data_IF_562820100728
#
_entry.id   IF_562820100728
#
_cell.length_a   1.000
_cell.length_b   1.000
_cell.length_c   1.000
_cell.angle_alpha   90.00
_cell.angle_beta   90.00
_cell.angle_gamma   90.00
#
_symmetry.space_group_name_H-M   'P 1'
#
loop_
_entity.id
_entity.type
_entity.pdbx_description
1 polymer ?
#
# COMPACT_ATOMS: atom_id res chain seq x y z
N UNK A 1 -35.31 26.87 18.90
CA UNK A 1 -34.45 27.71 18.21
C UNK A 1 -33.21 28.49 19.20
N UNK A 2 -32.48 28.30 18.87
CA UNK A 2 -30.57 28.30 19.10
C UNK A 2 -29.97 27.41 18.45
N UNK A 3 -29.17 27.51 17.54
CA UNK A 3 -28.14 28.32 17.35
C UNK A 3 -26.95 27.91 16.83
N UNK A 4 -27.64 27.22 15.16
CA UNK A 4 -26.33 26.57 14.76
C UNK A 4 -25.38 27.68 14.34
N UNK A 5 -24.02 27.78 15.27
CA UNK A 5 -23.32 28.25 14.53
C UNK A 5 -22.38 28.22 13.28
N UNK A 6 -22.86 28.81 12.23
CA UNK A 6 -22.52 28.57 10.69
C UNK A 6 -20.93 29.24 10.45
N UNK A 7 -20.46 29.43 11.10
CA UNK A 7 -19.04 29.78 10.93
C UNK A 7 -17.93 28.94 11.67
N UNK A 8 -18.14 27.54 11.67
CA UNK A 8 -17.58 26.10 12.12
C UNK A 8 -17.39 25.91 10.55
N UNK A 9 -16.29 26.32 9.58
CA UNK A 9 -16.00 25.13 8.44
C UNK A 9 -15.51 22.98 8.87
N UNK A 10 -16.60 22.82 8.39
CA UNK A 10 -16.11 21.16 8.89
C UNK A 10 -15.12 20.76 7.70
N UNK A 11 -13.83 21.06 8.63
CA UNK A 11 -12.86 20.11 8.01
C UNK A 11 -12.90 18.61 8.28
N UNK A 12 -13.32 17.68 6.90
CA UNK A 12 -13.57 16.80 6.68
C UNK A 12 -12.13 16.42 6.34
N UNK A 13 -11.21 15.81 6.57
CA UNK A 13 -9.66 15.53 5.51
C UNK A 13 -9.67 14.01 5.77
N UNK A 14 -10.24 12.91 6.69
CA UNK A 14 -10.20 11.53 6.01
C UNK A 14 -11.34 10.80 5.23
N UNK A 15 -11.01 10.10 4.21
CA UNK A 15 -12.27 8.97 3.99
C UNK A 15 -12.67 8.10 4.58
N UNK A 16 -13.75 7.80 4.65
CA UNK A 16 -14.78 6.72 5.68
C UNK A 16 -14.25 5.41 4.58
N UNK A 17 -14.04 4.21 5.77
CA UNK A 17 -13.83 2.80 5.08
C UNK A 17 -15.50 2.29 5.91
N UNK A 18 -16.51 1.51 4.97
CA UNK A 18 -17.48 1.08 5.26
C UNK A 18 -17.33 -0.19 5.06
N UNK A 19 -17.64 -1.01 5.63
CA UNK A 19 -17.39 -2.51 5.72
C UNK A 19 -18.29 -3.40 5.84
N UNK A 20 -19.25 -3.60 4.36
CA UNK A 20 -20.72 -4.37 4.90
C UNK A 20 -20.19 -5.69 4.74
N UNK A 21 -21.27 -6.60 5.90
CA UNK A 21 -21.60 -7.90 5.81
C UNK A 21 -20.23 -8.97 6.18
N UNK A 22 -19.36 -7.93 7.35
CA UNK A 22 -17.88 -8.93 7.55
C UNK A 22 -17.99 -9.81 8.37
N UNK A 23 -17.44 -11.00 8.39
CA UNK A 23 -17.78 -12.30 8.66
C UNK A 23 -16.56 -12.36 9.31
N UNK A 24 -15.01 -12.51 9.56
CA UNK A 24 -14.28 -12.86 10.54
C UNK A 24 -13.80 -11.81 10.80
N UNK A 25 -13.86 -12.35 12.05
CA UNK A 25 -12.91 -11.11 13.12
C UNK A 25 -11.73 -10.76 12.89
N UNK A 26 -11.21 -11.95 12.43
CA UNK A 26 -9.68 -11.73 12.01
C UNK A 26 -9.37 -10.41 10.58
N UNK A 27 -10.25 -10.52 9.52
CA UNK A 27 -9.78 -9.40 8.41
C UNK A 27 -10.17 -8.32 9.26
N UNK A 28 -11.79 -8.04 10.15
CA UNK A 28 -11.58 -7.04 10.82
C UNK A 28 -10.27 -6.11 11.46
N UNK A 29 -10.08 -6.89 12.15
CA UNK A 29 -8.32 -6.42 12.80
C UNK A 29 -7.43 -6.04 11.59
N UNK A 30 -7.20 -6.76 10.92
CA UNK A 30 -6.07 -6.48 9.92
C UNK A 30 -6.45 -5.23 8.91
N UNK A 31 -7.74 -5.05 8.68
CA UNK A 31 -8.20 -4.10 8.13
C UNK A 31 -7.71 -2.77 8.80
N UNK A 32 -8.16 -2.39 10.37
CA UNK A 32 -8.01 -1.63 11.00
C UNK A 32 -6.97 -1.21 11.43
N UNK A 33 -5.67 -2.46 11.28
CA UNK A 33 -4.42 -1.85 11.22
C UNK A 33 -3.91 -1.51 10.26
N UNK A 34 -4.90 -1.89 8.69
CA UNK A 34 -4.04 -1.27 7.29
C UNK A 34 -4.42 0.26 7.54
N UNK A 35 -6.07 0.27 7.92
CA UNK A 35 -6.10 1.84 7.52
C UNK A 35 -5.00 2.44 8.77
N UNK A 36 -4.76 2.23 10.00
CA UNK A 36 -4.00 3.08 10.28
C UNK A 36 -2.36 3.47 9.87
N UNK A 37 -1.95 2.68 9.09
CA UNK A 37 -0.96 2.49 8.95
C UNK A 37 -0.75 3.44 7.54
N UNK A 38 -2.10 3.87 6.74
CA UNK A 38 -2.30 5.07 5.96
C UNK A 38 -3.11 6.45 6.56
N UNK A 39 -2.97 6.01 7.67
CA UNK A 39 -3.80 7.64 8.07
C UNK A 39 -5.36 7.19 8.37
N UNK A 40 -6.13 6.66 7.91
CA UNK A 40 -7.31 6.19 8.27
C UNK A 40 -7.94 5.91 9.70
N UNK A 41 -8.85 6.74 9.74
CA UNK A 41 -9.76 6.56 11.49
C UNK A 41 -11.07 6.20 11.06
N UNK A 42 -11.55 6.29 10.36
CA UNK A 42 -13.15 6.40 10.05
C UNK A 42 -13.45 4.90 9.57
N UNK A 43 -13.99 4.34 10.41
CA UNK A 43 -14.87 2.96 10.15
C UNK A 43 -15.73 2.68 10.52
N UNK A 44 -17.34 2.85 9.68
CA UNK A 44 -18.34 2.04 9.02
C UNK A 44 -18.24 0.35 9.63
N UNK A 45 -19.19 -0.28 10.32
CA UNK A 45 -19.78 -1.19 10.20
C UNK A 45 -20.82 -1.83 9.29
N UNK A 46 -21.11 -2.49 7.88
CA UNK A 46 -22.70 -2.44 8.04
C UNK A 46 -23.17 -3.93 8.01
N UNK A 47 -24.29 -4.15 8.78
CA UNK A 47 -24.94 -5.69 8.85
C UNK A 47 -23.80 -6.71 9.38
N UNK A 48 -23.06 -6.23 9.99
CA UNK A 48 -22.21 -7.35 10.66
C UNK A 48 -22.27 -8.84 11.26
N UNK A 49 -21.30 -9.47 10.30
CA UNK A 49 -21.91 -11.17 10.91
C UNK A 49 -21.14 -11.43 12.34
N UNK A 50 -20.17 -10.46 12.67
CA UNK A 50 -19.59 -10.71 13.52
C UNK A 50 -20.22 -9.74 15.16
N UNK A 51 -20.45 -9.60 16.42
CA UNK A 51 -20.76 -9.36 17.33
C UNK A 51 -19.25 -8.29 16.91
N UNK A 52 -19.40 -7.09 17.77
CA UNK A 52 -18.76 -5.53 17.91
C UNK A 52 -18.94 -5.36 18.99
N UNK A 53 -17.86 -5.05 20.40
CA UNK A 53 -16.68 -5.39 19.83
C UNK A 53 -16.34 -6.38 19.82
N UNK A 54 -14.91 -6.98 19.24
CA UNK A 54 -14.82 -8.68 18.84
C UNK A 54 -13.18 -8.76 19.80
N UNK A 55 -13.18 -9.65 20.43
CA UNK A 55 -11.49 -10.39 20.89
C UNK A 55 -10.67 -10.68 19.61
N UNK A 56 -10.93 -11.39 19.02
CA UNK A 56 -10.22 -11.64 17.35
C UNK A 56 -9.81 -10.35 16.84
N UNK A 57 -10.79 -9.68 16.43
CA UNK A 57 -10.48 -8.23 15.92
C UNK A 57 -9.59 -7.38 16.53
N UNK A 58 -9.19 -7.82 17.72
CA UNK A 58 -8.54 -6.68 18.58
C UNK A 58 -7.16 -7.21 18.60
N UNK A 59 -7.46 -8.15 18.84
CA UNK A 59 -6.10 -9.09 18.99
C UNK A 59 -5.07 -9.32 17.23
N UNK A 60 -5.81 -9.54 16.39
CA UNK A 60 -5.16 -9.05 15.09
C UNK A 60 -5.06 -7.47 14.82
N UNK A 61 -5.67 -6.74 15.68
CA UNK A 61 -5.30 -5.57 14.84
C UNK A 61 -4.23 -4.59 14.92
N UNK A 62 -3.05 -5.64 16.32
CA UNK A 62 -1.94 -4.89 16.75
C UNK A 62 -1.57 -3.52 17.13
N UNK A 63 -3.14 -3.28 18.15
CA UNK A 63 -2.78 -1.76 18.13
C UNK A 63 -3.46 -0.98 17.52
N UNK A 64 -4.47 -1.00 16.74
CA UNK A 64 -4.83 -0.25 15.90
C UNK A 64 -6.32 0.18 16.12
N UNK A 65 -6.83 -1.13 17.20
CA UNK A 65 -8.44 -1.04 18.08
C UNK A 65 -7.46 0.21 18.95
N UNK A 66 -6.83 0.45 19.78
CA UNK A 66 -6.67 1.27 20.47
C UNK A 66 -6.97 2.90 19.88
N UNK A 67 -7.03 3.04 18.72
CA UNK A 67 -7.33 4.73 18.06
C UNK A 67 -8.39 4.33 17.10
N UNK A 68 -9.20 3.54 16.62
CA UNK A 68 -10.01 3.20 15.68
C UNK A 68 -11.27 2.77 16.42
N UNK A 69 -10.98 1.81 17.59
CA UNK A 69 -11.91 1.02 18.37
C UNK A 69 -13.50 2.36 18.71
N UNK A 70 -13.16 3.13 19.07
CA UNK A 70 -13.65 3.78 19.95
C UNK A 70 -14.40 4.72 19.08
N UNK A 71 -14.15 5.15 17.60
CA UNK A 71 -14.69 5.29 16.77
C UNK A 71 -15.65 4.71 15.51
N UNK A 72 -15.63 3.26 15.32
CA UNK A 72 -16.58 2.64 14.79
C UNK A 72 -17.97 2.89 15.26
N UNK A 73 -18.56 3.11 13.76
CA UNK A 73 -19.91 3.07 14.00
C UNK A 73 -20.63 2.13 13.38
N UNK A 74 -21.94 1.14 13.75
CA UNK A 74 -22.18 -0.29 13.59
C UNK A 74 -24.12 0.90 12.81
N UNK A 75 -24.12 0.11 11.65
CA UNK A 75 -25.60 0.09 11.23
C UNK A 75 -26.19 -1.43 10.74
N UNK A 76 -27.33 -0.90 10.48
CA UNK A 76 -28.36 -1.94 9.97
C UNK A 76 -28.43 -2.23 8.69
N UNK A 77 -28.41 -1.12 7.84
CA UNK A 77 -28.88 -0.97 6.42
C UNK A 77 -27.00 0.18 5.74
N UNK A 78 -27.32 -0.14 4.70
CA UNK A 78 -26.17 0.91 3.65
C UNK A 78 -26.71 2.28 3.66
N UNK A 79 -27.67 2.57 3.29
CA UNK A 79 -28.76 3.76 3.39
C UNK A 79 -28.21 4.44 4.64
N UNK A 80 -28.32 3.51 5.91
CA UNK A 80 -28.22 4.76 7.24
C UNK A 80 -26.50 4.82 7.48
N UNK A 81 -25.64 3.74 6.71
CA UNK A 81 -24.34 4.16 7.05
C UNK A 81 -23.92 5.20 6.12
N UNK A 82 -24.37 5.75 4.53
CA UNK A 82 -24.48 6.59 3.65
C UNK A 82 -24.78 8.19 3.61
N UNK A 83 -25.83 7.82 4.26
CA UNK A 83 -26.37 9.14 4.66
C UNK A 83 -26.01 10.49 4.19
N UNK A 84 -24.67 10.88 4.97
CA UNK A 84 -23.93 11.82 5.18
C UNK A 84 -22.82 11.83 4.53
N UNK A 85 -22.31 10.52 3.31
CA UNK A 85 -22.08 10.43 2.05
C UNK A 85 -22.12 11.21 1.31
N UNK A 86 -21.56 12.05 0.42
CA UNK A 86 -21.59 12.68 -0.59
C UNK A 86 -21.17 11.90 -1.67
N UNK A 87 -19.97 10.84 -1.69
CA UNK A 87 -19.04 10.14 -2.76
C UNK A 87 -18.77 8.94 -2.00
N UNK A 88 -19.71 8.15 -2.15
CA UNK A 88 -19.47 6.46 -2.21
C UNK A 88 -19.07 5.73 -3.53
N UNK A 89 -17.75 4.95 -3.04
CA UNK A 89 -16.96 4.11 -4.42
C UNK A 89 -16.92 3.12 -3.97
N UNK A 90 -17.73 2.05 -4.48
CA UNK A 90 -17.79 0.45 -4.33
C UNK A 90 -16.42 -0.40 -4.89
N UNK A 91 -15.93 -1.00 -4.16
CA UNK A 91 -15.23 -1.94 -4.76
C UNK A 91 -15.90 -3.50 -5.46
N UNK A 92 -15.40 -3.37 -6.78
CA UNK A 92 -15.67 -4.86 -7.25
C UNK A 92 -15.10 -5.33 -7.98
N UNK A 93 -14.70 -7.16 -8.37
CA UNK A 93 -14.25 -7.48 -9.19
C UNK A 93 -14.77 -8.00 -10.70
N UNK A 94 -16.30 -7.41 -10.77
CA UNK A 94 -17.07 -8.01 -11.44
C UNK A 94 -17.47 -6.70 -12.39
N UNK A 95 -16.80 -6.83 -13.74
CA UNK A 95 -16.61 -6.03 -15.06
C UNK A 95 -18.01 -5.61 -15.63
N UNK A 96 -19.16 -6.25 -15.86
CA UNK A 96 -19.54 -6.53 -16.52
C UNK A 96 -20.94 -6.11 -17.02
N UNK A 97 -21.81 -6.09 -15.47
CA UNK A 97 -23.32 -5.95 -15.87
C UNK A 97 -24.00 -4.25 -14.75
N UNK A 98 -23.12 -3.24 -14.97
CA UNK A 98 -23.33 -1.85 -14.20
C UNK A 98 -23.27 -1.03 -15.19
N UNK A 99 -24.04 0.15 -15.66
CA UNK A 99 -23.61 1.26 -16.77
C UNK A 99 -23.09 2.23 -15.86
N UNK A 100 -22.86 1.78 -14.69
CA UNK A 100 -21.69 3.12 -13.48
C UNK A 100 -20.23 2.59 -13.88
N UNK A 101 -19.28 4.00 -13.95
CA UNK A 101 -18.27 3.86 -14.48
C UNK A 101 -17.20 3.27 -13.53
N UNK A 102 -16.66 2.18 -14.35
CA UNK A 102 -15.77 1.41 -13.03
C UNK A 102 -14.16 1.59 -14.23
N UNK A 103 -13.38 1.94 -13.04
CA UNK A 103 -12.21 2.65 -12.87
C UNK A 103 -11.28 1.55 -12.08
N UNK A 104 -9.60 1.94 -12.28
CA UNK A 104 -8.75 1.18 -11.38
C UNK A 104 -8.76 1.99 -10.06
N UNK A 105 -8.54 1.99 -8.99
CA UNK A 105 -8.19 2.65 -7.74
C UNK A 105 -7.52 3.61 -8.12
N UNK A 106 -6.24 3.82 -8.87
CA UNK A 106 -5.53 5.11 -8.75
C UNK A 106 -5.90 5.94 -9.69
N UNK A 107 -7.02 5.84 -10.59
CA UNK A 107 -7.74 6.30 -11.11
C UNK A 107 -8.76 7.37 -10.69
N UNK A 108 -9.51 6.46 -10.15
CA UNK A 108 -10.90 6.67 -8.92
C UNK A 108 -10.29 7.84 -7.95
N UNK A 109 -9.52 7.34 -7.55
CA UNK A 109 -8.59 8.39 -6.28
C UNK A 109 -8.37 9.92 -6.65
N UNK A 110 -7.57 9.41 -7.78
CA UNK A 110 -7.63 10.84 -8.70
C UNK A 110 -8.55 11.88 -8.69
N UNK A 111 -9.62 10.72 -10.01
CA UNK A 111 -10.61 11.76 -9.94
C UNK A 111 -11.27 12.51 -8.87
N UNK A 112 -11.86 11.19 -7.95
CA UNK A 112 -12.41 12.03 -6.63
C UNK A 112 -11.92 12.75 -5.77
N UNK A 113 -10.46 12.95 -5.72
CA UNK A 113 -9.62 13.57 -5.32
C UNK A 113 -9.64 15.31 -6.05
N UNK A 114 -9.89 15.09 -7.41
CA UNK A 114 -9.86 16.50 -8.48
C UNK A 114 -11.41 17.06 -7.94
N UNK A 115 -12.06 16.25 -8.39
CA UNK A 115 -13.47 16.78 -8.88
C UNK A 115 -14.56 16.82 -7.26
N UNK A 116 -14.21 16.54 -6.22
CA UNK A 116 -14.75 16.14 -4.69
C UNK A 116 -14.43 16.85 -3.57
N UNK A 117 -13.81 17.84 -3.61
CA UNK A 117 -12.60 18.83 -2.79
C UNK A 117 -14.11 19.35 -1.74
N UNK A 118 -13.74 18.66 -0.38
CA UNK A 118 -14.34 19.14 0.68
C UNK A 118 -15.39 18.13 0.81
N UNK A 119 -16.06 17.07 0.16
CA UNK A 119 -16.95 16.50 0.40
C UNK A 119 -16.40 15.27 1.25
N UNK A 120 -17.73 14.54 1.65
CA UNK A 120 -17.61 13.67 2.29
C UNK A 120 -17.29 12.57 1.43
N UNK A 121 -16.21 11.33 1.83
CA UNK A 121 -15.97 10.73 0.45
C UNK A 121 -15.75 8.97 1.33
N UNK A 122 -16.71 7.76 0.78
CA UNK A 122 -16.33 6.76 1.36
C UNK A 122 -16.17 5.84 0.70
N UNK A 123 -15.04 4.70 0.90
CA UNK A 123 -14.80 3.68 0.66
C UNK A 123 -15.61 2.38 0.89
N UNK A 124 -16.55 1.46 -0.10
CA UNK A 124 -17.06 0.43 0.43
C UNK A 124 -16.88 -0.93 -0.07
N UNK A 125 -16.97 -1.74 1.15
CA UNK A 125 -16.06 -3.08 0.55
C UNK A 125 -17.36 -4.02 1.18
N UNK A 126 -17.23 -5.16 0.56
CA UNK A 126 -18.55 -6.36 0.75
C UNK A 126 -17.58 -7.23 1.57
N UNK A 127 -18.51 -8.10 1.83
CA UNK A 127 -18.52 -9.55 2.51
C UNK A 127 -17.68 -10.50 1.71
N UNK A 128 -16.32 -11.28 2.64
CA UNK A 128 -15.21 -11.88 1.57
C UNK A 128 -15.73 -12.70 0.60
N UNK A 129 -16.63 -13.46 0.89
CA UNK A 129 -17.19 -14.56 -0.15
C UNK A 129 -17.65 -14.29 -1.12
N UNK A 130 -18.92 -13.10 -1.05
CA UNK A 130 -19.65 -13.07 -1.59
C UNK A 130 -19.47 -11.74 -2.72
N UNK A 131 -18.67 -10.95 -2.13
CA UNK A 131 -18.23 -9.08 -2.47
C UNK A 131 -19.91 -8.86 -2.31
N UNK A 132 -19.77 -7.19 -3.21
CA UNK A 132 -21.11 -6.78 -3.00
C UNK A 132 -21.99 -6.92 -3.95
N UNK A 133 -23.14 -6.85 -3.52
CA UNK A 133 -24.49 -7.47 -4.53
C UNK A 133 -24.20 -6.21 -5.26
N UNK A 134 -25.38 -6.22 -6.62
CA UNK A 134 -25.95 -5.02 -7.45
C UNK A 134 -26.81 -4.14 -6.64
N UNK A 135 -27.65 -4.81 -6.15
CA UNK A 135 -28.16 -3.78 -4.93
C UNK A 135 -26.86 -2.17 -4.33
N UNK A 136 -25.98 -3.35 -4.00
CA UNK A 136 -25.15 -1.67 -3.18
C UNK A 136 -24.14 -1.27 -4.68
N UNK A 137 -23.74 -1.76 -5.41
CA UNK A 137 -23.10 -1.74 -6.57
C UNK A 137 -24.06 -0.33 -6.77
N UNK A 138 -25.27 -0.28 -6.82
CA UNK A 138 -26.57 0.80 -7.67
C UNK A 138 -26.45 2.20 -6.59
N UNK A 139 -25.82 2.09 -5.70
CA UNK A 139 -26.18 3.30 -4.85
C UNK A 139 -24.51 3.84 -4.92
N UNK A 140 -23.21 3.45 -4.95
CA UNK A 140 -22.28 3.68 -5.35
C UNK A 140 -22.35 4.91 -6.66
N UNK A 141 -21.43 5.89 -6.43
CA UNK A 141 -21.31 7.23 -7.37
C UNK A 141 -19.95 6.25 -8.35
N UNK A 142 -19.13 5.85 -8.00
CA UNK A 142 -18.36 4.94 -8.70
C UNK A 142 -17.81 3.61 -8.39
N UNK A 143 -17.38 2.99 -9.38
CA UNK A 143 -16.52 1.23 -9.03
C UNK A 143 -15.43 1.44 -9.31
N UNK A 144 -14.57 1.13 -8.29
CA UNK A 144 -13.76 0.55 -8.32
C UNK A 144 -13.20 -0.95 -8.81
N UNK A 145 -12.69 -1.62 -9.71
CA UNK A 145 -12.14 -2.77 -9.84
C UNK A 145 -10.31 -2.47 -9.83
N UNK A 146 -10.62 -3.75 -8.58
CA UNK A 146 -8.77 -3.61 -8.31
C UNK A 146 -8.35 -4.68 -9.04
N UNK A 147 -7.09 -4.54 -10.14
CA UNK A 147 -7.33 -5.24 -11.37
C UNK A 147 -5.86 -6.63 -10.85
N UNK A 148 -6.78 -7.25 -10.89
CA UNK A 148 -6.22 -9.22 -10.50
C UNK A 148 -5.88 -9.87 -11.71
N UNK A 149 -5.47 -11.61 -11.78
CA UNK A 149 -5.00 -12.03 -13.10
C UNK A 149 -6.34 -12.95 -12.82
N UNK A 150 -7.26 -12.94 -14.31
CA UNK A 150 -8.07 -13.17 -14.30
C UNK A 150 -8.68 -15.18 -14.23
N UNK A 151 -7.53 -15.38 -14.02
CA UNK A 151 -7.90 -17.15 -13.41
C UNK A 151 -7.44 -17.03 -11.38
N UNK A 152 -7.75 -16.20 -10.77
CA UNK A 152 -7.51 -15.97 -9.30
C UNK A 152 -8.16 -14.69 -9.00
N UNK A 153 -9.06 -14.11 -8.96
CA UNK A 153 -9.80 -12.65 -8.61
C UNK A 153 -10.54 -12.63 -7.58
N UNK A 154 -10.33 -13.64 -6.54
CA UNK A 154 -10.44 -13.32 -4.47
C UNK A 154 -9.32 -12.52 -4.36
N UNK A 155 -9.51 -11.72 -3.90
CA UNK A 155 -8.73 -10.66 -3.12
C UNK A 155 -8.49 -10.65 -1.63
N UNK A 156 -7.97 -11.22 -0.64
CA UNK A 156 -8.45 -10.57 0.78
C UNK A 156 -8.99 -9.29 0.88
N UNK A 157 -10.04 -9.59 2.03
CA UNK A 157 -10.57 -7.88 2.06
C UNK A 157 -9.65 -7.29 2.83
N UNK A 158 -9.37 -7.18 3.52
CA UNK A 158 -7.71 -6.23 4.17
C UNK A 158 -6.89 -6.27 3.34
N UNK A 159 -7.00 -7.13 2.26
CA UNK A 159 -5.63 -6.30 1.17
C UNK A 159 -6.44 -5.76 -0.03
N UNK A 160 -7.49 -5.83 0.08
CA UNK A 160 -8.49 -5.02 -0.70
C UNK A 160 -8.20 -3.51 -0.48
N UNK A 161 -8.50 -3.51 1.23
CA UNK A 161 -8.77 -2.16 1.64
C UNK A 161 -6.97 -1.30 1.81
N UNK A 162 -6.29 -2.36 2.08
CA UNK A 162 -4.94 -1.83 1.77
C UNK A 162 -4.74 -0.92 0.65
N UNK A 163 -4.87 -1.79 -0.88
CA UNK A 163 -4.82 -1.34 -1.89
C UNK A 163 -5.45 0.21 -1.92
N UNK A 164 -6.50 0.39 -1.65
CA UNK A 164 -7.33 1.38 -1.94
C UNK A 164 -6.71 2.89 -0.80
N UNK A 165 -6.09 2.41 0.59
CA UNK A 165 -5.56 3.01 1.75
C UNK A 165 -4.46 3.52 1.20
N UNK A 166 -3.54 2.75 0.41
CA UNK A 166 -2.36 3.33 -0.02
C UNK A 166 -2.09 4.18 -1.31
N UNK A 167 -3.36 3.50 -1.93
CA UNK A 167 -3.45 4.93 -3.37
C UNK A 167 -4.01 6.09 -2.89
N UNK A 168 -4.60 6.40 -1.87
CA UNK A 168 -5.54 7.38 -1.54
C UNK A 168 -4.04 8.47 -0.77
N UNK A 169 -3.60 7.23 0.15
CA UNK A 169 -2.17 8.25 0.82
C UNK A 169 -0.94 8.28 0.25
N UNK A 170 -0.50 7.42 -1.32
CA UNK A 170 -0.06 8.15 -1.96
C UNK A 170 -0.51 9.47 -2.76
N UNK A 171 -1.32 9.54 -3.11
CA UNK A 171 -2.32 10.93 -3.93
C UNK A 171 -2.28 11.66 -2.85
N UNK A 172 -2.41 11.55 -1.65
CA UNK A 172 -2.22 12.84 -0.70
C UNK A 172 -1.45 13.39 -0.53
N UNK A 173 -0.29 12.31 -0.01
CA UNK A 173 0.83 13.29 0.35
C UNK A 173 1.82 13.65 -1.12
N UNK A 174 1.44 13.40 -2.27
CA UNK A 174 1.40 14.16 -3.35
C UNK A 174 3.13 13.34 -3.40
N UNK A 175 3.61 11.72 -3.56
CA UNK A 175 4.31 11.33 -2.85
C UNK A 175 5.06 10.73 -4.53
N UNK A 176 5.49 11.56 -5.28
CA UNK A 176 6.35 11.12 -6.57
C UNK A 176 7.93 11.18 -6.52
N UNK A 177 8.03 9.62 -6.38
CA UNK A 177 9.22 9.21 -6.46
C UNK A 177 9.95 8.48 -7.58
N UNK A 178 10.42 8.67 -8.15
CA UNK A 178 10.38 8.52 -9.70
C UNK A 178 11.85 8.84 -9.96
N UNK A 179 13.30 8.58 -9.48
CA UNK A 179 14.48 8.25 -9.74
C UNK A 179 13.97 7.17 -11.50
N UNK A 180 14.56 7.54 -12.49
CA UNK A 180 14.48 7.27 -13.45
C UNK A 180 15.86 6.69 -13.47
N UNK A 181 16.34 5.55 -13.23
CA UNK A 181 17.67 4.53 -13.37
C UNK A 181 16.97 4.00 -14.95
N UNK A 182 18.36 4.09 -15.70
CA UNK A 182 19.23 3.37 -16.95
C UNK A 182 19.31 1.78 -16.46
N UNK A 183 18.45 1.17 -16.54
CA UNK A 183 18.07 -0.37 -15.84
C UNK A 183 18.79 -0.55 -17.38
N UNK A 184 19.00 -0.78 -18.60
CA UNK A 184 19.73 -1.12 -19.67
C UNK A 184 21.19 -1.63 -19.61
N UNK A 185 21.68 -2.94 -19.64
CA UNK A 185 22.93 -3.60 -19.46
C UNK A 185 23.56 -3.13 -18.18
N UNK A 186 22.53 -3.77 -17.21
CA UNK A 186 23.18 -3.93 -15.60
C UNK A 186 24.24 -4.72 -15.53
N UNK A 187 24.66 -4.79 -14.99
CA UNK A 187 25.74 -6.03 -14.57
C UNK A 187 24.87 -7.02 -13.17
N UNK A 188 24.81 -8.40 -13.24
CA UNK A 188 23.82 -9.23 -12.66
C UNK A 188 24.47 -8.87 -11.00
N UNK A 189 24.23 -9.92 -10.24
CA UNK A 189 25.02 -9.81 -8.93
C UNK A 189 25.80 -10.88 -8.95
N UNK A 190 25.59 -11.64 -9.70
CA UNK A 190 27.20 -12.74 -10.12
C UNK A 190 27.81 -12.22 -10.39
N UNK A 191 28.15 -11.31 -11.79
CA UNK A 191 29.21 -10.67 -11.69
C UNK A 191 30.06 -9.74 -10.88
N UNK A 192 28.82 -8.89 -10.03
CA UNK A 192 29.42 -8.28 -9.03
C UNK A 192 30.04 -8.38 -7.97
N UNK A 193 29.18 -10.00 -7.58
CA UNK A 193 29.85 -10.59 -6.18
C UNK A 193 31.50 -11.02 -7.10
N UNK A 194 31.66 -11.83 -8.51
CA UNK A 194 32.63 -12.07 -9.06
C UNK A 194 33.65 -11.31 -8.54
N UNK A 195 33.53 -9.62 -9.43
CA UNK A 195 34.42 -8.34 -9.28
C UNK A 195 34.78 -8.35 -7.71
N UNK A 196 33.88 -8.59 -6.96
CA UNK A 196 33.83 -8.21 -5.51
C UNK A 196 35.17 -9.36 -4.37
N UNK A 197 34.75 -10.46 -4.63
CA UNK A 197 35.77 -11.20 -4.43
C UNK A 197 37.36 -11.13 -5.05
N UNK A 198 37.21 -11.30 -6.27
CA UNK A 198 38.73 -10.86 -6.83
C UNK A 198 39.02 -9.19 -5.76
N UNK A 199 38.80 -8.53 -6.04
CA UNK A 199 38.76 -7.09 -5.62
C UNK A 199 39.63 -7.56 -4.31
N UNK A 200 38.91 -8.05 -3.22
CA UNK A 200 39.07 -8.36 -1.80
C UNK A 200 40.69 -9.08 -1.98
N UNK A 201 40.36 -10.09 -2.85
CA UNK A 201 41.90 -11.60 -2.92
C UNK A 201 42.84 -9.82 -3.76
N UNK A 202 42.81 -9.53 -4.60
CA UNK A 202 44.00 -8.39 -4.75
C UNK A 202 44.16 -7.53 -3.46
N UNK A 203 43.51 -7.09 -2.92
CA UNK A 203 44.08 -6.32 -1.92
C UNK A 203 44.20 -6.89 -0.94
N UNK A 204 44.12 -8.17 -0.33
CA UNK A 204 44.39 -8.96 0.57
C UNK A 204 46.11 -9.45 0.56
N UNK A 205 46.24 -10.04 -1.35
CA UNK A 205 47.85 -10.07 -1.27
C UNK A 205 48.54 -8.66 -1.67
N UNK A 206 48.44 -7.65 -1.50
CA UNK A 206 48.64 -6.59 -1.67
C UNK A 206 48.96 -5.86 -0.05
N UNK A 207 48.51 -6.72 1.07
CA UNK A 207 48.75 -6.33 2.37
C UNK A 207 47.91 -5.06 2.66
N UNK A 208 46.80 -4.47 1.72
CA UNK A 208 46.02 -3.47 2.11
C UNK A 208 45.06 -3.90 3.47
N UNK A 209 44.57 -5.21 3.82
CA UNK A 209 44.42 -5.84 5.34
C UNK A 209 45.03 -5.92 6.17
N UNK A 210 45.26 -5.78 7.27
CA UNK A 210 45.88 -5.97 8.80
C UNK A 210 45.53 -7.73 8.66
N UNK A 211 44.79 -8.05 8.80
CA UNK A 211 44.01 -9.05 8.77
C UNK A 211 42.33 -9.17 8.23
N UNK A 212 41.70 -10.42 7.84
CA UNK A 212 40.47 -10.47 7.41
C UNK A 212 39.71 -9.56 8.54
N UNK A 213 39.66 -10.98 9.55
CA UNK A 213 38.76 -10.88 10.60
C UNK A 213 38.72 -9.46 11.36
N UNK A 214 39.87 -8.83 11.22
CA UNK A 214 39.79 -7.59 11.91
C UNK A 214 39.24 -6.19 11.04
N UNK A 215 38.97 -6.30 9.88
CA UNK A 215 38.86 -5.80 8.60
C UNK A 215 37.31 -6.32 8.05
N UNK A 216 36.57 -7.06 8.95
CA UNK A 216 35.40 -7.46 7.92
C UNK A 216 34.27 -5.93 7.57
N UNK A 217 34.37 -5.05 8.43
CA UNK A 217 33.24 -4.02 8.29
C UNK A 217 34.50 -3.40 7.47
N UNK A 218 35.40 -3.19 6.75
CA UNK A 218 35.71 -2.50 6.08
C UNK A 218 35.61 -3.10 4.76
N UNK A 219 36.06 -4.86 4.57
CA UNK A 219 35.35 -5.31 3.29
C UNK A 219 34.08 -5.13 3.39
N UNK A 220 33.01 -5.05 3.87
CA UNK A 220 31.60 -4.78 3.78
C UNK A 220 31.29 -3.78 3.13
N UNK A 221 31.83 -2.78 4.11
CA UNK A 221 31.47 -1.29 2.76
C UNK A 221 32.77 -1.23 1.57
N UNK A 222 33.52 -1.36 1.35
CA UNK A 222 34.13 -1.62 0.26
C UNK A 222 33.09 -3.07 -1.00
N UNK A 223 32.47 -3.88 -0.62
CA UNK A 223 32.12 -4.55 -1.23
C UNK A 223 30.33 -3.55 -1.72
N UNK A 224 29.98 -3.09 -0.51
CA UNK A 224 29.05 -2.23 -0.38
C UNK A 224 28.60 -1.16 -1.65
N UNK A 225 30.34 -0.43 -2.27
CA UNK A 225 30.42 0.66 -2.97
C UNK A 225 29.96 -0.07 -4.06
N UNK A 226 30.60 -1.08 -4.75
CA UNK A 226 30.05 -1.10 -6.32
C UNK A 226 28.82 -2.20 -6.51
N UNK A 227 28.31 -2.99 -4.76
CA UNK A 227 26.90 -3.22 -5.00
C UNK A 227 26.00 -2.45 -4.55
N UNK A 228 25.73 -1.11 -4.54
CA UNK A 228 24.95 0.10 -4.38
C UNK A 228 24.88 0.71 -5.29
N UNK A 229 25.59 0.80 -6.28
CA UNK A 229 25.95 0.96 -7.74
C UNK A 229 25.16 0.23 -8.96
N UNK A 230 24.91 0.73 -9.52
CA UNK A 230 23.94 0.11 -10.99
C UNK A 230 25.01 -0.02 -11.82
N UNK A 231 25.83 -0.58 -11.59
CA UNK A 231 26.60 -1.03 -12.70
C UNK A 231 26.43 -1.34 -14.20
N UNK A 232 26.92 -0.98 -15.11
CA UNK A 232 26.36 -1.67 -16.11
C UNK A 232 27.25 -2.65 -16.34
N UNK A 233 27.37 -3.63 -17.04
CA UNK A 233 28.46 -4.60 -17.79
C UNK A 233 29.57 -4.36 -18.30
N UNK A 234 29.47 -3.19 -19.28
CA UNK A 234 30.57 -1.80 -19.73
C UNK A 234 31.32 -1.86 -18.44
N UNK A 235 30.69 -1.11 -17.44
CA UNK A 235 31.59 -0.44 -16.74
C UNK A 235 32.29 -1.07 -15.35
N UNK A 236 31.39 -2.79 -15.33
CA UNK A 236 32.34 -3.66 -14.48
C UNK A 236 33.48 -4.39 -15.34
N UNK A 237 33.54 -4.30 -16.65
CA UNK A 237 34.26 -5.06 -17.88
C UNK A 237 35.80 -3.77 -17.16
N UNK A 238 35.42 -2.24 -17.30
CA UNK A 238 36.49 -1.90 -16.83
C UNK A 238 37.06 -1.74 -15.55
N UNK A 239 36.40 -1.93 -14.62
CA UNK A 239 36.61 -2.02 -13.30
C UNK A 239 37.36 -3.36 -13.50
N UNK A 240 37.10 -4.80 -13.68
CA UNK A 240 38.05 -5.36 -13.81
C UNK A 240 39.33 -5.38 -14.65
N UNK A 241 39.23 -4.50 -15.63
CA UNK A 241 40.47 -3.94 -16.36
C UNK A 241 41.51 -3.28 -15.35
N UNK A 242 40.78 -2.44 -14.32
CA UNK A 242 41.73 -1.50 -13.83
C UNK A 242 42.08 -2.61 -12.60
N UNK A 243 41.67 -3.48 -12.01
CA UNK A 243 41.87 -4.80 -10.87
C UNK A 243 43.18 -5.61 -11.90
N UNK A 244 43.31 -5.85 -13.03
CA UNK A 244 44.29 -6.57 -13.53
C UNK A 244 45.35 -6.33 -13.86
N UNK A 245 45.05 -4.69 -14.14
CA UNK A 245 46.32 -3.83 -14.58
C UNK A 245 46.98 -3.37 -13.08
N UNK A 246 46.57 -2.87 -11.79
CA UNK A 246 47.24 -2.83 -10.76
C UNK A 246 47.51 -4.05 -9.90
N UNK A 247 47.44 -5.11 -10.57
CA UNK A 247 47.62 -6.90 -10.24
C UNK A 247 49.47 -6.64 -11.04
N UNK A 248 49.71 -6.33 -11.83
CA UNK A 248 50.99 -6.07 -12.85
C UNK A 248 51.86 -5.20 -11.93
N UNK A 249 53.01 -6.17 -11.35
CA UNK A 249 54.22 -5.10 -10.78
C UNK A 249 53.86 -4.42 -10.00
#
# INVERSE_FOLDING_TARGET
MAGTDSSKSITYQDPIIILKGIQLPENLGMVMRTMLNFGFKNLRLVSPKIKWPNYKAIASSAGAYDIIGNSVKVFNSLEDATDDIEVLCATSVRKRDLDSFVDFPSNTIEKVKKSYKGNSIAFLFGPEKAGLQNKDLSQANMIINIPTVNAFGSLNLAMSVNIICYEWYIKNNKITRVQHYKIKDLANKKEINQFNTRLVQILSDKKFFSNIEENEKLIINLKNIFSKNNLTNKELRILHGIITSLKKK
#
